data_IF_986476724003
#
_entry.id   IF_986476724003
#
_cell.length_a   1.000
_cell.length_b   1.000
_cell.length_c   1.000
_cell.angle_alpha   90.00
_cell.angle_beta   90.00
_cell.angle_gamma   90.00
#
_symmetry.space_group_name_H-M   'P 1'
#
loop_
_entity.id
_entity.type
_entity.pdbx_description
1 polymer ?
#
# COMPACT_ATOMS: atom_id res chain seq x y z
N UNK A 1 26.21 -0.44 -48.40
CA UNK A 1 25.18 0.29 -47.35
C UNK A 1 24.07 -0.69 -47.22
N UNK A 2 24.71 -1.72 -45.74
CA UNK A 2 23.92 -3.01 -45.41
C UNK A 2 23.93 -3.47 -43.91
N UNK A 3 23.61 -1.85 -43.06
CA UNK A 3 23.59 -2.49 -41.56
C UNK A 3 22.13 -1.67 -40.60
N UNK A 4 21.24 -2.03 -41.09
CA UNK A 4 20.23 -1.46 -40.39
C UNK A 4 18.66 -2.50 -39.68
N UNK A 5 19.50 -3.91 -39.69
CA UNK A 5 18.09 -4.90 -39.60
C UNK A 5 18.67 -5.71 -38.15
N UNK A 6 19.61 -5.36 -37.34
CA UNK A 6 19.96 -6.27 -36.30
C UNK A 6 19.32 -5.44 -34.84
N UNK A 7 19.09 -3.76 -35.52
CA UNK A 7 18.89 -2.99 -33.89
C UNK A 7 17.41 -3.27 -33.49
N UNK A 8 16.56 -3.82 -34.62
CA UNK A 8 15.10 -3.63 -34.73
C UNK A 8 14.74 -4.59 -33.82
N UNK A 9 15.28 -5.91 -33.80
CA UNK A 9 14.84 -7.07 -32.34
C UNK A 9 15.47 -6.40 -30.81
N UNK A 10 16.10 -6.07 -30.25
CA UNK A 10 16.73 -5.45 -29.48
C UNK A 10 15.25 -4.30 -28.99
N UNK A 11 14.69 -3.90 -29.35
CA UNK A 11 13.51 -2.75 -29.22
C UNK A 11 12.63 -3.26 -28.89
N UNK A 12 12.16 -4.42 -29.53
CA UNK A 12 10.87 -5.15 -29.33
C UNK A 12 10.64 -5.99 -27.84
N UNK A 13 11.78 -6.37 -27.55
CA UNK A 13 12.26 -7.09 -26.21
C UNK A 13 12.01 -6.29 -25.15
N UNK A 14 12.59 -4.98 -25.12
CA UNK A 14 11.96 -4.39 -24.17
C UNK A 14 10.93 -3.97 -23.82
N UNK A 15 9.99 -3.60 -24.82
CA UNK A 15 8.44 -3.09 -24.78
C UNK A 15 7.57 -4.13 -24.55
N UNK A 16 8.42 -5.70 -24.02
CA UNK A 16 7.05 -6.66 -23.74
C UNK A 16 7.53 -6.56 -22.10
N UNK A 17 8.72 -6.05 -21.32
CA UNK A 17 8.45 -5.76 -19.59
C UNK A 17 8.12 -4.14 -18.98
N UNK A 18 7.32 -3.35 -20.53
CA UNK A 18 6.79 -2.54 -19.89
C UNK A 18 5.04 -3.14 -19.67
N UNK A 19 5.39 -3.80 -18.13
CA UNK A 19 4.17 -4.07 -17.82
C UNK A 19 3.38 -3.24 -17.09
N UNK A 20 2.07 -2.87 -16.81
CA UNK A 20 1.60 -1.59 -16.39
C UNK A 20 1.80 -1.22 -15.46
N UNK A 21 2.25 -0.90 -14.12
CA UNK A 21 2.28 -0.47 -12.99
C UNK A 21 1.64 -1.01 -12.00
N UNK A 22 0.96 -2.55 -12.10
CA UNK A 22 -0.36 -2.48 -11.41
C UNK A 22 -0.17 -2.32 -9.86
N UNK A 23 -1.09 -1.31 -9.47
CA UNK A 23 -0.85 -1.04 -8.31
C UNK A 23 -2.36 -0.70 -7.44
N UNK A 24 -2.94 -1.13 -6.76
CA UNK A 24 -3.99 -1.05 -5.92
C UNK A 24 -3.50 -0.14 -4.73
N UNK A 25 -4.43 0.41 -5.00
CA UNK A 25 -4.11 1.50 -4.40
C UNK A 25 -4.88 1.53 -2.53
N UNK A 26 -5.12 2.18 -1.70
CA UNK A 26 -5.66 2.00 -0.18
C UNK A 26 -5.66 3.81 0.35
N UNK A 27 -7.10 3.98 0.46
CA UNK A 27 -7.21 5.37 0.80
C UNK A 27 -7.84 4.93 2.40
N UNK A 28 -8.11 5.71 3.37
CA UNK A 28 -8.26 5.34 5.24
C UNK A 28 -8.86 6.81 4.98
N UNK A 29 -10.45 6.62 5.63
CA UNK A 29 -10.51 7.93 5.87
C UNK A 29 -11.40 7.95 6.98
N UNK A 30 -11.79 8.52 8.19
CA UNK A 30 -12.91 8.58 8.82
C UNK A 30 -14.36 8.24 8.09
N UNK A 31 -15.29 8.36 9.59
CA UNK A 31 -16.48 7.64 9.09
C UNK A 31 -17.37 8.18 8.26
N UNK A 32 -16.66 9.93 8.73
CA UNK A 32 -17.56 10.83 7.60
C UNK A 32 -16.68 11.38 6.61
N UNK A 33 -15.79 10.62 5.71
CA UNK A 33 -15.40 11.13 4.88
C UNK A 33 -14.90 12.26 4.98
N UNK A 34 -14.34 13.34 5.78
CA UNK A 34 -14.07 14.48 5.66
C UNK A 34 -12.59 14.01 5.53
N UNK A 35 -11.89 13.51 6.54
CA UNK A 35 -10.37 13.56 6.89
C UNK A 35 -9.47 12.30 6.42
N UNK A 36 -8.60 12.27 5.04
CA UNK A 36 -7.90 11.15 5.18
C UNK A 36 -6.55 11.10 6.35
N UNK A 37 -6.83 9.88 6.63
CA UNK A 37 -6.18 8.96 7.86
C UNK A 37 -4.69 7.83 7.43
N UNK A 38 -5.11 8.20 6.16
CA UNK A 38 -3.60 7.07 5.53
C UNK A 38 -4.18 7.08 4.26
N UNK A 39 -3.14 6.38 3.61
CA UNK A 39 -3.03 5.75 1.90
C UNK A 39 -1.55 4.69 2.15
N UNK A 40 -1.55 3.97 1.30
CA UNK A 40 -1.04 2.93 0.86
C UNK A 40 -1.61 2.36 -0.95
N UNK A 41 -0.11 1.87 -1.40
CA UNK A 41 -0.10 1.45 -2.70
C UNK A 41 0.22 -0.09 -2.39
N UNK A 42 0.19 -0.87 -3.50
CA UNK A 42 0.64 -2.05 -3.81
C UNK A 42 1.71 -1.91 -5.10
N UNK A 43 3.37 -2.57 -4.62
CA UNK A 43 3.72 -2.83 -5.87
C UNK A 43 4.24 -3.93 -5.78
N UNK A 44 3.89 -4.72 -6.98
CA UNK A 44 4.01 -6.10 -7.05
C UNK A 44 3.59 -6.36 -6.05
N UNK A 45 3.94 -7.60 -5.41
CA UNK A 45 3.38 -8.41 -3.99
C UNK A 45 3.59 -7.65 -3.02
N UNK A 46 4.00 -6.24 -2.67
CA UNK A 46 4.21 -5.12 -1.70
C UNK A 46 3.07 -4.29 -1.82
N UNK A 47 2.67 -3.89 -0.09
CA UNK A 47 1.59 -3.01 -0.37
C UNK A 47 2.07 -2.07 0.97
N UNK A 48 3.15 -1.16 0.28
CA UNK A 48 3.39 -0.29 1.41
C UNK A 48 2.49 0.56 1.42
N UNK A 49 2.18 1.32 2.98
CA UNK A 49 1.05 1.53 3.74
C UNK A 49 1.85 2.71 5.08
N UNK A 50 1.40 4.04 4.40
CA UNK A 50 1.23 4.92 5.62
C UNK A 50 -0.21 5.50 6.56
N UNK A 51 -0.19 5.24 7.44
CA UNK A 51 -1.42 5.76 8.73
C UNK A 51 -0.84 6.59 9.41
N UNK A 52 -1.86 7.71 9.93
CA UNK A 52 -1.90 8.39 11.11
C UNK A 52 -1.73 7.48 12.55
N UNK A 53 -0.91 8.13 13.15
CA UNK A 53 -0.89 7.19 14.46
C UNK A 53 -1.43 7.49 15.53
N UNK A 54 -1.62 8.60 15.63
CA UNK A 54 -2.40 10.06 16.58
C UNK A 54 -4.10 9.74 16.52
N UNK A 55 -4.68 9.07 15.69
CA UNK A 55 -6.01 8.58 15.55
C UNK A 55 -6.10 7.27 15.84
N UNK A 56 -7.91 7.05 16.85
CA UNK A 56 -7.97 5.71 16.83
C UNK A 56 -9.59 5.61 17.14
N UNK A 57 -9.57 5.20 16.36
CA UNK A 57 -11.29 5.08 16.60
C UNK A 57 -11.91 4.35 14.61
N UNK A 58 -13.37 3.89 14.20
CA UNK A 58 -13.76 3.59 13.13
C UNK A 58 -13.17 4.61 11.75
N UNK A 59 -13.13 3.46 10.75
CA UNK A 59 -12.34 4.36 9.78
C UNK A 59 -13.56 3.28 8.72
N UNK A 60 -13.40 4.34 7.11
CA UNK A 60 -13.89 3.76 6.11
C UNK A 60 -11.98 3.56 5.13
N UNK A 61 -12.13 2.39 4.66
CA UNK A 61 -10.90 2.10 3.58
C UNK A 61 -11.52 2.14 2.37
N UNK A 62 -11.10 2.45 1.10
CA UNK A 62 -11.39 2.46 0.11
C UNK A 62 -10.18 2.16 -0.77
N UNK A 63 -10.34 0.87 -1.55
CA UNK A 63 -9.39 0.39 -2.49
C UNK A 63 -9.55 0.83 -4.29
N UNK A 64 -8.56 1.54 -4.69
CA UNK A 64 -8.70 2.21 -6.17
C UNK A 64 -8.10 0.85 -6.65
N UNK A 65 -8.51 0.31 -7.79
CA UNK A 65 -7.89 0.11 -8.82
C UNK A 65 -8.13 -0.16 -10.45
N UNK A 66 -7.72 -0.74 -11.09
CA UNK A 66 -8.29 -0.11 -12.80
C UNK A 66 -8.70 -2.03 -12.89
N UNK A 67 -10.07 -1.63 -13.82
CA UNK A 67 -10.72 -2.69 -14.59
C UNK A 67 -9.78 -4.12 -14.90
N UNK A 68 -8.47 -4.08 -15.95
CA UNK A 68 -7.46 -4.83 -15.77
C UNK A 68 -6.98 -5.57 -14.61
N UNK A 69 -7.44 -5.07 -13.10
CA UNK A 69 -6.75 -5.54 -12.58
C UNK A 69 -7.64 -6.09 -11.47
N UNK A 70 -9.06 -6.13 -11.54
CA UNK A 70 -10.18 -6.43 -11.21
C UNK A 70 -9.97 -8.42 -10.98
N UNK A 71 -9.85 -8.50 -12.20
CA UNK A 71 -9.52 -10.35 -12.38
C UNK A 71 -8.11 -10.68 -11.46
N UNK A 72 -7.52 -10.14 -10.38
CA UNK A 72 -6.11 -10.44 -10.44
C UNK A 72 -6.22 -9.90 -8.51
N UNK A 73 -7.49 -9.60 -8.17
CA UNK A 73 -7.82 -9.39 -6.98
C UNK A 73 -9.62 -9.95 -6.87
N UNK A 74 -10.00 -10.91 -7.17
CA UNK A 74 -11.31 -11.54 -7.10
C UNK A 74 -11.23 -11.56 -5.87
N UNK A 75 -12.79 -11.12 -5.36
CA UNK A 75 -13.54 -11.16 -3.97
C UNK A 75 -12.75 -9.43 -3.44
N UNK A 76 -11.42 -8.74 -3.62
CA UNK A 76 -11.67 -7.32 -2.93
C UNK A 76 -12.90 -6.59 -3.55
N UNK A 77 -13.43 -5.93 -2.79
CA UNK A 77 -14.35 -4.89 -2.48
C UNK A 77 -13.86 -3.42 -2.58
N UNK A 78 -14.77 -2.53 -3.26
CA UNK A 78 -14.19 -1.11 -3.73
C UNK A 78 -13.89 -0.67 -2.28
N UNK A 79 -14.94 -0.86 -0.78
CA UNK A 79 -14.91 -0.51 0.00
C UNK A 79 -15.35 -1.32 1.33
N UNK A 80 -14.34 -0.98 2.53
CA UNK A 80 -14.42 -2.01 3.63
C UNK A 80 -14.57 -0.72 4.97
N UNK A 81 -15.40 -0.88 5.60
CA UNK A 81 -15.66 -0.22 7.07
C UNK A 81 -14.35 -1.21 7.54
N UNK A 82 -13.41 -0.58 8.37
CA UNK A 82 -12.50 -0.84 9.87
C UNK A 82 -12.40 -0.17 10.77
N UNK A 83 -11.16 -0.26 11.64
CA UNK A 83 -10.72 0.44 12.63
C UNK A 83 -9.36 0.66 12.49
N UNK A 84 -9.08 1.82 12.97
CA UNK A 84 -7.23 2.00 13.10
C UNK A 84 -6.89 2.59 14.53
N UNK A 85 -6.16 2.01 15.05
CA UNK A 85 -5.68 2.45 16.53
C UNK A 85 -4.32 2.33 16.51
N UNK A 86 -3.78 3.17 16.66
CA UNK A 86 -2.32 3.67 16.82
C UNK A 86 -1.38 2.92 15.72
N UNK A 87 -1.83 3.51 14.71
CA UNK A 87 -1.06 3.48 13.20
C UNK A 87 -1.78 1.77 12.62
N UNK A 88 -2.27 1.35 13.30
CA UNK A 88 -2.40 -0.58 12.76
C UNK A 88 -4.04 -0.48 12.13
N UNK A 89 -4.17 -0.80 11.27
CA UNK A 89 -5.64 -0.95 10.61
C UNK A 89 -5.82 -2.20 10.51
N UNK A 90 -7.25 -2.53 10.74
CA UNK A 90 -8.09 -3.35 10.68
C UNK A 90 -9.18 -3.21 10.09
N UNK A 91 -9.70 -4.60 9.17
CA UNK A 91 -10.58 -4.10 8.09
C UNK A 91 -11.93 -5.26 8.32
N UNK A 92 -13.13 -4.70 8.43
CA UNK A 92 -14.48 -6.07 8.30
C UNK A 92 -14.35 -6.60 6.71
N UNK A 93 -13.83 -8.01 7.13
CA UNK A 93 -14.65 -8.95 5.63
C UNK A 93 -14.97 -10.05 6.24
N UNK A 94 -16.32 -10.43 5.72
CA UNK A 94 -16.75 -11.62 6.05
C UNK A 94 -17.53 -11.38 6.94
N UNK A 95 -17.69 -10.47 8.10
CA UNK A 95 -18.42 -9.91 8.89
C UNK A 95 -17.40 -9.99 10.65
N UNK A 96 -16.42 -10.13 9.48
CA UNK A 96 -15.25 -10.24 10.81
C UNK A 96 -14.16 -9.25 11.29
N UNK A 97 -13.76 -8.43 12.25
CA UNK A 97 -12.77 -7.57 12.09
C UNK A 97 -11.51 -8.42 12.02
N UNK A 98 -10.76 -8.21 10.79
CA UNK A 98 -9.30 -8.58 10.89
C UNK A 98 -8.23 -7.45 10.51
N UNK A 99 -6.95 -7.71 11.16
CA UNK A 99 -5.77 -7.05 10.90
C UNK A 99 -5.43 -6.97 9.40
N UNK A 100 -5.05 -5.88 8.72
CA UNK A 100 -4.49 -5.37 7.45
C UNK A 100 -3.86 -6.61 6.78
N UNK A 101 -2.73 -7.29 7.56
CA UNK A 101 -1.69 -7.68 7.01
C UNK A 101 -2.68 -9.43 6.37
N UNK A 102 -3.95 -9.68 7.15
CA UNK A 102 -4.12 -11.16 6.91
C UNK A 102 -5.40 -11.20 6.23
N UNK A 103 -6.02 -9.99 6.04
CA UNK A 103 -6.81 -9.50 4.93
C UNK A 103 -5.93 -9.34 3.67
N UNK A 104 -5.07 -8.32 3.91
CA UNK A 104 -4.20 -8.62 2.22
C UNK A 104 -3.07 -10.35 1.97
N UNK A 105 -3.09 -10.71 2.77
CA UNK A 105 -2.55 -12.26 2.30
C UNK A 105 -3.37 -13.24 1.68
N UNK A 106 -4.60 -13.18 1.90
CA UNK A 106 -5.90 -13.37 0.99
C UNK A 106 -5.78 -12.84 -0.29
N UNK A 107 -4.89 -11.87 -0.54
CA UNK A 107 -4.98 -11.43 -2.17
C UNK A 107 -3.29 -11.09 -2.30
N UNK A 108 -2.43 -12.41 -1.93
CA UNK A 108 -1.46 -12.61 -1.98
C UNK A 108 -0.32 -11.07 -2.01
N UNK A 109 -0.75 -10.01 -1.13
CA UNK A 109 -0.24 -8.66 -0.86
C UNK A 109 0.70 -8.96 0.58
N UNK A 110 1.49 -8.18 0.51
CA UNK A 110 2.41 -8.14 1.71
C UNK A 110 2.42 -7.09 2.18
N UNK A 111 1.79 -6.45 3.81
CA UNK A 111 2.23 -4.80 3.89
C UNK A 111 3.72 -4.43 4.62
N UNK A 112 3.99 -3.45 4.21
CA UNK A 112 5.15 -3.06 4.49
C UNK A 112 4.69 -1.44 5.18
N UNK A 113 3.96 -1.69 6.14
CA UNK A 113 3.86 -0.49 6.77
C UNK A 113 4.76 0.65 7.17
N UNK A 114 5.39 1.43 6.59
CA UNK A 114 5.92 2.52 6.88
C UNK A 114 5.32 3.71 8.09
N UNK A 115 5.67 3.08 9.01
CA UNK A 115 5.15 4.03 10.19
C UNK A 115 6.36 5.46 10.49
N UNK A 116 5.80 6.20 10.37
CA UNK A 116 6.51 7.52 9.98
C UNK A 116 7.21 7.54 11.68
N UNK A 117 7.66 6.87 12.18
CA UNK A 117 8.61 6.86 13.44
C UNK A 117 10.26 6.35 12.46
N UNK A 118 10.38 7.03 11.41
CA UNK A 118 11.65 7.25 10.85
C UNK A 118 12.50 7.71 12.21
N UNK A 119 13.56 7.50 13.28
CA UNK A 119 14.42 7.19 13.73
C UNK A 119 15.31 7.78 12.86
N UNK A 120 15.86 8.38 12.74
CA UNK A 120 16.96 8.71 11.99
C UNK A 120 18.32 8.70 12.90
N UNK A 121 18.56 7.72 13.29
CA UNK A 121 19.97 7.69 13.88
C UNK A 121 20.78 7.68 13.20
N UNK A 122 21.47 9.09 12.92
CA UNK A 122 22.50 9.43 12.18
C UNK A 122 23.97 8.71 12.49
N UNK A 123 24.04 7.78 11.91
CA UNK A 123 25.90 6.79 12.89
C UNK A 123 26.49 8.33 13.40
N UNK A 124 26.62 8.62 14.56
CA UNK A 124 27.99 9.30 14.86
C UNK A 124 27.37 10.31 15.99
N UNK A 125 25.68 10.91 15.54
CA UNK A 125 25.15 11.92 17.13
C UNK A 125 25.40 11.29 18.24
N UNK A 126 26.08 11.83 19.19
CA UNK A 126 25.91 11.20 20.67
C UNK A 126 24.58 12.21 20.97
N UNK A 127 23.85 11.18 22.12
CA UNK A 127 22.79 11.75 22.32
C UNK A 127 22.99 12.61 23.46
N UNK A 128 22.45 13.78 23.41
CA UNK A 128 22.49 14.89 24.43
C UNK A 128 21.17 14.18 25.70
N UNK A 129 22.40 14.32 27.07
CA UNK A 129 21.48 13.49 28.44
C UNK A 129 20.45 14.23 28.69
N UNK A 130 19.23 13.19 28.65
CA UNK A 130 17.84 13.92 28.73
C UNK A 130 17.83 14.15 30.31
N UNK A 131 17.83 15.45 30.69
CA UNK A 131 17.46 15.79 32.20
C UNK A 131 16.15 15.67 32.66
N UNK A 132 15.95 15.22 33.36
CA UNK A 132 14.64 14.95 34.49
C UNK A 132 13.25 15.03 33.77
#
# INVERSE_FOLDING_TARGET
>A
MKTLHRSLLVTALLAALALPAQAVQLVVWDPQLQTKLGYGEATGNKFNLQLVTDYSGPVVAIFIRDDSEKNSYAGLMPRYNGQLTGGALSLFAGGTLQPLNRFLGTFKLTPSVQNSVRTFSLPGLKTAPSNK
#
